data_IF_436193022367
#
_entry.id   IF_436193022367
#
_cell.length_a   1.000
_cell.length_b   1.000
_cell.length_c   1.000
_cell.angle_alpha   90.00
_cell.angle_beta   90.00
_cell.angle_gamma   90.00
#
_symmetry.space_group_name_H-M   'P 1'
#
loop_
_entity.id
_entity.type
_entity.pdbx_description
1 polymer ?
#
# COMPACT_ATOMS: atom_id res chain seq x y z
N UNK A 1 7.34 -3.53 -8.30
CA UNK A 1 5.95 -3.00 -8.91
C UNK A 1 4.87 -3.17 -7.05
N UNK A 2 4.47 -2.96 -6.96
CA UNK A 2 2.91 -2.78 -6.95
C UNK A 2 1.56 -3.00 -7.50
N UNK A 3 0.96 -4.24 -7.33
CA UNK A 3 -0.13 -4.55 -7.84
C UNK A 3 -1.51 -3.35 -7.34
N UNK A 4 -2.31 -3.06 -7.90
CA UNK A 4 -3.88 -2.61 -7.69
C UNK A 4 -4.93 -3.42 -8.28
N UNK A 5 -5.40 -4.48 -7.46
CA UNK A 5 -6.80 -5.40 -8.09
C UNK A 5 -7.99 -4.27 -7.84
N UNK A 6 -8.71 -4.66 -8.85
CA UNK A 6 -10.31 -4.14 -8.78
C UNK A 6 -11.48 -5.38 -8.26
N UNK A 7 -11.78 -4.68 -7.40
CA UNK A 7 -12.84 -5.89 -7.21
C UNK A 7 -13.92 -5.85 -8.60
N UNK A 8 -14.83 -6.77 -8.90
CA UNK A 8 -15.91 -6.80 -9.77
C UNK A 8 -16.54 -5.41 -9.62
N UNK A 9 -17.34 -4.67 -10.97
CA UNK A 9 -17.99 -4.18 -10.72
C UNK A 9 -19.52 -4.06 -10.49
N UNK A 10 -19.64 -5.26 -10.71
CA UNK A 10 -21.15 -5.65 -10.84
C UNK A 10 -21.54 -6.21 -9.16
N UNK A 11 -20.56 -6.05 -8.27
CA UNK A 11 -21.16 -6.74 -6.64
C UNK A 11 -21.68 -5.54 -5.89
N UNK A 12 -22.38 -5.94 -4.91
CA UNK A 12 -22.50 -5.29 -3.84
C UNK A 12 -21.61 -5.05 -2.73
N UNK A 13 -21.44 -4.42 -1.88
CA UNK A 13 -20.66 -4.22 -1.15
C UNK A 13 -20.28 -5.38 -0.35
N UNK A 14 -21.49 -6.63 0.06
CA UNK A 14 -21.30 -7.69 0.84
C UNK A 14 -20.51 -8.70 -0.50
N UNK A 15 -21.44 -8.98 -1.49
CA UNK A 15 -20.46 -9.93 -2.73
C UNK A 15 -19.33 -10.01 -3.01
N UNK A 16 -18.80 -8.04 -2.77
CA UNK A 16 -17.13 -7.99 -3.19
C UNK A 16 -16.74 -8.60 -1.91
N UNK A 17 -17.03 -8.40 -0.91
CA UNK A 17 -16.25 -8.97 0.73
C UNK A 17 -15.91 -10.67 0.06
N UNK A 18 -17.53 -11.33 0.31
CA UNK A 18 -17.48 -12.12 -0.11
C UNK A 18 -16.15 -12.94 -1.28
N UNK A 19 -16.43 -11.99 -2.83
CA UNK A 19 -15.18 -12.32 -3.43
C UNK A 19 -13.77 -12.45 -3.34
N UNK A 20 -13.42 -11.51 -2.48
CA UNK A 20 -12.12 -11.58 -2.07
C UNK A 20 -11.65 -12.23 -1.10
N UNK A 21 -12.72 -13.38 -0.18
CA UNK A 21 -12.64 -14.44 0.29
C UNK A 21 -12.76 -15.37 -0.45
N UNK A 22 -12.62 -15.08 -1.23
CA UNK A 22 -13.37 -16.65 -2.26
C UNK A 22 -14.44 -17.47 -1.64
N UNK A 23 -15.53 -16.91 -1.26
CA UNK A 23 -16.77 -17.35 -1.15
C UNK A 23 -17.79 -16.57 -2.21
N UNK A 24 -17.58 -17.53 -2.74
CA UNK A 24 -18.96 -16.83 -3.91
C UNK A 24 -18.19 -16.93 -5.31
N UNK A 25 -17.25 -17.26 -5.64
CA UNK A 25 -16.26 -17.06 -6.77
C UNK A 25 -15.99 -18.55 -7.36
N UNK A 26 -16.69 -19.50 -7.39
CA UNK A 26 -16.77 -20.70 -7.80
C UNK A 26 -16.87 -20.83 -9.33
N UNK A 27 -16.95 -19.68 -10.28
CA UNK A 27 -16.74 -19.93 -11.00
C UNK A 27 -15.43 -20.08 -11.45
N UNK A 28 -14.63 -20.13 -10.34
CA UNK A 28 -13.04 -20.49 -11.19
C UNK A 28 -12.21 -21.50 -10.28
N UNK A 29 -12.84 -21.57 -9.44
CA UNK A 29 -11.93 -22.16 -8.55
C UNK A 29 -11.27 -21.65 -7.59
N UNK A 30 -11.38 -20.82 -7.74
CA UNK A 30 -10.62 -19.39 -6.70
C UNK A 30 -10.65 -19.56 -4.99
N UNK A 31 -9.68 -19.92 -4.23
CA UNK A 31 -9.36 -19.97 -2.86
C UNK A 31 -8.90 -18.18 -2.41
N UNK A 32 -9.84 -17.36 -2.97
CA UNK A 32 -9.67 -15.96 -2.40
C UNK A 32 -8.31 -15.41 -3.19
N UNK A 33 -8.40 -14.14 -2.61
CA UNK A 33 -7.52 -13.01 -3.49
C UNK A 33 -6.03 -13.13 -2.28
N UNK A 34 -6.77 -13.30 -0.84
CA UNK A 34 -6.09 -12.93 0.20
C UNK A 34 -4.47 -14.17 0.53
N UNK A 35 -4.40 -15.16 -0.63
CA UNK A 35 -3.23 -15.99 -0.41
C UNK A 35 -2.32 -16.02 -1.48
N UNK A 36 -2.62 -14.77 -1.93
CA UNK A 36 -1.80 -15.03 -3.38
C UNK A 36 -1.15 -13.54 -3.94
N UNK A 37 -1.42 -13.03 -3.48
CA UNK A 37 -0.33 -11.08 -3.59
C UNK A 37 -0.23 -10.41 -2.70
N UNK A 38 1.29 -11.01 -2.03
CA UNK A 38 1.62 -9.86 -0.96
C UNK A 38 1.72 -8.50 -1.21
N UNK A 39 2.35 -8.19 -2.46
CA UNK A 39 2.56 -6.61 -3.22
C UNK A 39 1.21 -6.21 -3.74
N UNK A 40 0.30 -6.00 -3.68
CA UNK A 40 -0.98 -5.77 -3.91
C UNK A 40 -2.02 -5.66 -2.59
N UNK A 41 -3.06 -4.29 -3.43
CA UNK A 41 -4.27 -4.31 -2.13
C UNK A 41 -5.77 -4.06 -3.56
N UNK A 42 -6.76 -4.83 -3.12
CA UNK A 42 -7.70 -4.49 -3.44
C UNK A 42 -8.60 -3.77 -3.23
N UNK A 43 -9.45 -2.71 -4.15
CA UNK A 43 -10.34 -1.64 -3.88
C UNK A 43 -11.80 -1.76 -4.15
N UNK A 44 -12.81 -1.38 -3.90
CA UNK A 44 -14.13 -1.35 -3.96
C UNK A 44 -14.54 0.27 -3.47
N UNK A 45 -15.64 0.80 -3.79
CA UNK A 45 -16.55 0.11 -5.35
C UNK A 45 -15.57 1.05 -6.32
N UNK A 46 -16.46 0.62 -7.31
CA UNK A 46 -16.13 1.13 -8.95
C UNK A 46 -16.66 2.98 -8.55
N UNK A 47 -16.13 3.69 -9.22
CA UNK A 47 -16.95 5.04 -9.24
C UNK A 47 -17.16 5.75 -11.13
N UNK A 48 -17.83 6.90 -11.03
CA UNK A 48 -18.12 7.39 -12.06
C UNK A 48 -16.74 8.55 -12.33
N UNK A 49 -16.46 9.12 -13.46
CA UNK A 49 -15.72 9.86 -14.00
C UNK A 49 -16.25 10.36 -15.21
N UNK A 50 -15.41 11.91 -15.35
CA UNK A 50 -16.16 12.29 -16.64
C UNK A 50 -14.75 12.70 -17.67
N UNK A 51 -15.48 12.21 -19.06
CA UNK A 51 -14.13 12.61 -19.76
C UNK A 51 -14.16 13.87 -20.37
N UNK A 52 -13.06 13.63 -21.15
CA UNK A 52 -12.71 15.47 -21.72
C UNK A 52 -13.90 16.10 -22.56
N UNK A 53 -14.34 15.12 -23.30
CA UNK A 53 -15.76 15.60 -23.90
C UNK A 53 -17.01 16.01 -23.03
N UNK A 54 -16.86 15.31 -21.62
CA UNK A 54 -18.26 15.77 -20.84
C UNK A 54 -19.12 14.74 -20.74
N UNK A 55 -18.56 13.51 -21.07
CA UNK A 55 -19.83 12.24 -20.90
C UNK A 55 -19.23 11.61 -19.90
N UNK A 56 -20.22 11.19 -19.30
CA UNK A 56 -20.03 10.30 -17.82
C UNK A 56 -19.64 8.86 -17.81
N UNK A 57 -18.84 8.38 -17.86
CA UNK A 57 -18.14 6.95 -17.87
C UNK A 57 -17.94 5.98 -16.60
N UNK A 58 -18.44 5.26 -16.57
CA UNK A 58 -17.87 4.17 -15.08
C UNK A 58 -16.41 3.83 -14.91
N UNK A 59 -16.21 3.48 -14.56
CA UNK A 59 -14.34 3.49 -14.12
C UNK A 59 -14.31 2.92 -12.80
N UNK A 60 -13.03 1.57 -13.27
CA UNK A 60 -12.98 0.88 -11.67
C UNK A 60 -12.39 1.53 -11.17
N UNK A 61 -11.89 0.70 -9.91
CA UNK A 61 -11.26 1.51 -8.86
C UNK A 61 -10.05 1.56 -8.64
N UNK A 62 -9.40 0.83 -9.81
CA UNK A 62 -7.64 1.21 -9.61
C UNK A 62 -7.42 2.84 -10.68
N UNK A 63 -8.39 3.16 -11.30
CA UNK A 63 -8.37 4.21 -12.00
C UNK A 63 -8.33 5.44 -11.26
N UNK A 64 -9.04 5.26 -9.58
CA UNK A 64 -9.18 6.56 -9.16
C UNK A 64 -7.85 6.03 -8.25
N UNK A 65 -7.40 5.13 -7.66
CA UNK A 65 -6.23 4.25 -6.65
C UNK A 65 -5.03 4.81 -7.34
N UNK A 66 -4.79 4.63 -8.50
CA UNK A 66 -3.76 4.81 -9.58
C UNK A 66 -3.75 6.61 -9.36
N UNK A 67 -4.51 7.11 -9.86
CA UNK A 67 -4.18 8.74 -9.69
C UNK A 67 -3.83 9.17 -8.41
N UNK A 68 -4.46 8.57 -7.00
CA UNK A 68 -3.97 8.87 -5.81
C UNK A 68 -2.42 8.39 -5.47
N UNK A 69 -2.81 7.36 -5.89
CA UNK A 69 -1.45 6.79 -5.45
C UNK A 69 0.17 8.13 -6.58
N UNK A 70 0.33 8.27 -7.06
CA UNK A 70 1.09 9.54 -8.54
C UNK A 70 0.86 11.08 -7.73
N UNK A 71 -0.42 11.44 -6.94
CA UNK A 71 -0.33 12.42 -5.95
C UNK A 71 0.21 12.35 -5.16
N UNK A 72 -0.08 11.39 -4.35
CA UNK A 72 0.21 10.99 -2.91
C UNK A 72 2.17 11.20 -3.05
N UNK A 73 2.98 10.13 -4.35
CA UNK A 73 4.03 10.43 -4.65
C UNK A 73 4.71 11.84 -4.52
N UNK A 74 3.97 12.59 -5.22
CA UNK A 74 4.07 14.06 -5.77
C UNK A 74 3.84 15.38 -4.77
N UNK A 75 2.87 14.62 -3.77
CA UNK A 75 3.36 15.85 -2.19
C UNK A 75 3.72 15.32 -0.88
N UNK A 76 4.03 13.92 -1.23
CA UNK A 76 4.71 13.93 -0.55
C UNK A 76 5.39 11.83 -0.68
N UNK A 77 5.76 10.69 -0.16
CA UNK A 77 6.76 10.37 -0.76
C UNK A 77 6.20 8.52 -0.41
N UNK A 78 6.22 7.75 -1.27
CA UNK A 78 5.85 6.18 -1.52
C UNK A 78 5.17 5.86 -0.28
N UNK A 79 6.13 6.11 0.93
CA UNK A 79 5.66 5.01 2.27
C UNK A 79 4.82 6.04 3.07
N UNK A 80 4.39 7.09 2.74
CA UNK A 80 3.09 7.67 3.06
C UNK A 80 2.08 7.28 2.68
N UNK A 81 1.00 6.61 3.61
CA UNK A 81 -0.49 5.97 3.55
C UNK A 81 -1.19 6.96 2.64
N UNK A 82 -1.54 6.37 1.06
CA UNK A 82 -2.17 7.29 0.25
C UNK A 82 -3.87 7.16 0.56
N UNK A 83 -4.12 7.44 1.83
CA UNK A 83 -5.46 7.22 2.00
C UNK A 83 -6.33 8.22 3.48
N UNK A 84 -6.73 7.83 3.54
CA UNK A 84 -7.73 9.08 4.50
C UNK A 84 -7.91 10.90 4.31
N UNK A 85 -7.99 11.63 4.51
CA UNK A 85 -8.73 12.78 4.50
C UNK A 85 -7.49 13.89 4.01
N UNK A 86 -6.58 13.82 4.36
CA UNK A 86 -5.07 14.62 3.74
C UNK A 86 -4.80 13.75 2.16
N UNK A 87 -4.61 12.59 2.41
CA UNK A 87 -4.03 12.37 1.04
C UNK A 87 -4.98 11.57 0.07
N UNK A 88 -6.34 11.21 0.53
CA UNK A 88 -6.93 10.15 0.17
C UNK A 88 -7.84 10.69 -0.81
N UNK A 89 -8.34 11.96 -0.71
CA UNK A 89 -8.79 12.78 -1.20
C UNK A 89 -8.86 12.67 -3.06
N UNK A 90 -10.53 11.48 -3.76
CA UNK A 90 -9.95 11.45 -5.09
C UNK A 90 -10.56 12.61 -5.59
N UNK A 91 -9.95 13.21 -6.68
CA UNK A 91 -10.07 14.40 -7.77
C UNK A 91 -11.08 13.82 -9.03
N UNK A 92 -10.72 12.78 -9.74
CA UNK A 92 -10.86 11.96 -10.96
C UNK A 92 -12.10 11.38 -10.69
N UNK A 93 -13.11 11.31 -9.99
CA UNK A 93 -13.94 10.69 -9.66
C UNK A 93 -15.58 11.94 -9.08
N UNK A 94 -16.59 11.67 -9.54
CA UNK A 94 -17.63 12.64 -9.00
C UNK A 94 -18.42 11.97 -7.61
N UNK A 95 -18.47 10.31 -7.98
CA UNK A 95 -19.12 9.28 -7.12
C UNK A 95 -18.65 7.72 -7.18
N UNK A 96 -19.13 7.40 -6.13
CA UNK A 96 -18.09 5.93 -6.23
C UNK A 96 -19.71 4.85 -6.11
N UNK A 97 -19.97 3.75 -6.91
CA UNK A 97 -21.36 2.41 -6.64
C UNK A 97 -20.71 1.44 -7.54
N UNK A 98 -21.41 1.06 -7.83
CA UNK A 98 -21.34 -0.69 -8.84
C UNK A 98 -22.47 -0.86 -9.49
N UNK A 99 -22.27 -1.43 -10.81
CA UNK A 99 -22.92 -1.55 -12.22
C UNK A 99 -24.18 -2.96 -11.70
N UNK A 100 -25.28 -2.25 -11.46
CA UNK A 100 -26.55 -3.51 -11.38
C UNK A 100 -26.79 -4.61 -12.81
N UNK A 101 -27.71 -5.38 -12.03
CA UNK A 101 -28.08 -6.52 -13.21
C UNK A 101 -28.16 -6.09 -14.48
N UNK A 102 -29.08 -4.63 -14.18
CA UNK A 102 -29.57 -4.18 -15.55
C UNK A 102 -29.19 -3.03 -16.34
N UNK A 103 -27.22 -3.57 -16.22
CA UNK A 103 -26.45 -2.17 -16.58
C UNK A 103 -26.71 -1.20 -16.39
N UNK A 104 -27.15 -0.41 -15.10
CA UNK A 104 -27.90 0.86 -14.61
C UNK A 104 -26.81 1.10 -13.09
N UNK A 105 -25.78 2.24 -13.21
CA UNK A 105 -24.75 2.76 -12.37
C UNK A 105 -25.41 2.87 -10.99
N UNK A 106 -25.39 2.31 -10.12
CA UNK A 106 -26.24 2.82 -8.73
C UNK A 106 -24.95 3.48 -7.51
N UNK A 107 -25.17 4.50 -7.27
CA UNK A 107 -24.23 5.22 -6.47
C UNK A 107 -24.31 4.74 -4.98
N UNK A 108 -23.78 4.72 -3.90
CA UNK A 108 -23.99 3.96 -3.07
C UNK A 108 -22.98 4.95 -2.05
N UNK A 109 -23.34 5.59 -0.76
CA UNK A 109 -22.22 5.71 0.48
C UNK A 109 -22.38 4.50 1.16
N UNK A 110 -21.21 3.90 1.30
CA UNK A 110 -21.13 3.51 2.19
C UNK A 110 -20.92 3.48 3.98
N UNK A 111 -21.54 2.79 4.70
CA UNK A 111 -22.11 2.91 6.28
C UNK A 111 -20.86 2.84 7.16
N UNK A 112 -20.35 2.51 8.34
CA UNK A 112 -19.19 2.99 9.00
C UNK A 112 -19.32 1.44 8.85
N UNK A 113 -20.41 0.27 9.61
CA UNK A 113 -19.86 -0.85 9.89
C UNK A 113 -19.99 -1.52 8.37
N UNK A 114 -20.18 -1.30 7.17
CA UNK A 114 -19.53 -1.42 5.81
C UNK A 114 -17.94 -1.50 5.11
N UNK A 115 -18.11 -0.22 5.61
CA UNK A 115 -16.39 0.17 5.68
C UNK A 115 -15.45 -0.98 6.47
N UNK A 116 -15.55 -1.07 7.42
CA UNK A 116 -15.29 -2.16 8.55
C UNK A 116 -15.43 -3.32 8.43
N UNK A 117 -16.76 -3.73 8.28
CA UNK A 117 -16.37 -5.04 7.19
C UNK A 117 -15.92 -5.17 6.30
N UNK A 118 -15.54 -4.45 4.74
CA UNK A 118 -14.56 -4.56 3.84
C UNK A 118 -13.18 -4.31 4.59
N UNK A 119 -12.95 -3.37 5.46
CA UNK A 119 -11.58 -3.19 5.73
C UNK A 119 -10.62 -4.21 6.81
N UNK A 120 -11.61 -4.75 7.73
CA UNK A 120 -11.49 -6.89 8.37
C UNK A 120 -10.67 -7.55 7.27
N UNK A 121 -11.54 -7.47 6.13
CA UNK A 121 -11.64 -8.58 5.31
C UNK A 121 -10.57 -8.04 3.96
N UNK A 122 -9.41 -7.26 4.02
CA UNK A 122 -8.16 -6.51 3.20
C UNK A 122 -9.31 -5.93 2.20
N UNK A 123 -10.44 -5.75 1.87
CA UNK A 123 -10.69 -4.68 0.85
C UNK A 123 -11.14 -3.58 1.28
N UNK A 124 -10.25 -2.63 0.55
CA UNK A 124 -9.90 -1.22 1.05
C UNK A 124 -11.73 -0.52 0.27
N UNK A 125 -12.15 -0.11 1.47
CA UNK A 125 -13.00 1.11 0.86
C UNK A 125 -12.94 2.23 0.19
N UNK A 126 -12.79 2.48 -1.31
CA UNK A 126 -13.43 4.31 -1.26
C UNK A 126 -14.47 4.88 -1.04
N UNK A 127 -14.64 5.19 0.41
CA UNK A 127 -15.89 6.42 0.47
C UNK A 127 -16.41 7.96 0.14
N UNK A 128 -17.78 7.98 -0.18
CA UNK A 128 -18.15 9.35 -0.20
C UNK A 128 -18.35 9.79 1.14
N UNK A 129 -17.76 11.36 1.55
CA UNK A 129 -18.37 12.01 2.66
C UNK A 129 -19.14 13.14 2.28
N UNK A 130 -20.11 13.53 2.82
CA UNK A 130 -20.96 14.84 2.79
C UNK A 130 -20.22 16.06 2.36
N UNK A 131 -18.93 16.18 3.08
CA UNK A 131 -18.41 17.26 3.35
C UNK A 131 -16.60 17.19 2.17
N UNK A 132 -16.07 16.25 2.31
CA UNK A 132 -14.99 15.71 1.47
C UNK A 132 -15.16 14.87 0.46
N UNK A 133 -16.20 14.46 0.01
CA UNK A 133 -16.44 13.82 -1.39
C UNK A 133 -15.57 12.41 -1.10
N UNK A 134 -15.43 12.00 -2.29
CA UNK A 134 -14.47 10.74 -2.80
C UNK A 134 -13.20 10.40 -1.68
N UNK A 135 -12.96 9.37 -1.20
CA UNK A 135 -11.67 9.25 -0.26
C UNK A 135 -11.74 8.08 -0.24
N UNK A 136 -10.23 7.82 -0.82
CA UNK A 136 -9.99 6.35 -0.16
C UNK A 136 -9.39 5.98 1.47
N UNK A 137 -10.08 5.22 1.85
CA UNK A 137 -10.38 4.97 3.22
C UNK A 137 -9.70 3.64 3.88
N UNK A 138 -8.92 3.14 2.85
CA UNK A 138 -8.45 2.05 3.78
C UNK A 138 -6.78 1.50 2.88
N UNK A 139 -6.25 1.09 3.60
CA UNK A 139 -4.69 0.30 2.79
C UNK A 139 -4.06 -0.66 3.57
N UNK A 140 -5.32 -1.40 3.38
CA UNK A 140 -4.36 -2.98 3.70
C UNK A 140 -4.42 -3.57 2.33
N UNK A 141 -3.31 -4.58 2.30
CA UNK A 141 -3.02 -5.39 1.27
C UNK A 141 -3.13 -6.63 1.40
N UNK A 142 -3.15 -7.34 0.56
CA UNK A 142 -3.48 -9.06 0.53
C UNK A 142 -2.61 -10.20 0.76
N UNK A 143 -1.59 -9.26 1.62
CA UNK A 143 -0.52 -10.23 2.42
C UNK A 143 -1.47 -11.11 3.38
N UNK A 144 -0.99 -12.18 3.46
CA UNK A 144 -2.15 -13.45 4.15
C UNK A 144 -2.21 -12.86 5.66
N UNK A 145 -0.62 -12.62 6.19
CA UNK A 145 -0.54 -13.14 7.61
C UNK A 145 -0.05 -11.57 8.21
N UNK A 146 -0.33 -11.27 9.46
CA UNK A 146 -0.21 -10.21 10.35
C UNK A 146 0.97 -9.63 10.31
N UNK A 147 1.71 -9.20 9.66
CA UNK A 147 3.18 -8.02 9.24
C UNK A 147 2.93 -6.60 9.09
N UNK A 148 4.32 -6.19 9.18
CA UNK A 148 4.53 -4.98 8.49
C UNK A 148 3.86 -4.44 6.93
N UNK A 149 4.06 -6.11 6.57
CA UNK A 149 3.81 -6.20 4.99
C UNK A 149 2.43 -5.81 4.65
N UNK A 150 1.85 -6.26 5.89
CA UNK A 150 -0.12 -5.96 5.31
C UNK A 150 -0.57 -4.94 4.77
N UNK A 151 0.29 -3.43 5.17
CA UNK A 151 -0.07 -2.22 4.68
C UNK A 151 0.50 -1.88 3.27
N UNK A 152 -0.25 -1.33 2.56
CA UNK A 152 0.44 -0.63 1.06
C UNK A 152 1.35 0.22 1.19
N UNK A 153 1.27 1.13 2.17
CA UNK A 153 2.90 2.34 2.09
C UNK A 153 3.92 1.48 2.67
N UNK A 154 3.81 0.30 3.66
CA UNK A 154 5.51 -0.58 3.88
C UNK A 154 5.21 -1.30 2.35
N UNK A 155 4.11 -1.93 1.68
CA UNK A 155 4.63 -2.87 0.78
C UNK A 155 5.02 -1.72 -0.49
N UNK A 156 4.99 -1.00 -0.42
CA UNK A 156 5.01 0.27 -1.48
C UNK A 156 6.34 0.81 -1.47
N UNK A 157 7.00 0.78 0.24
CA UNK A 157 8.29 1.23 0.58
C UNK A 157 9.43 0.05 0.10
N UNK A 158 8.88 -0.99 0.44
CA UNK A 158 10.04 -2.29 0.14
C UNK A 158 10.11 -2.21 -1.48
N UNK A 159 9.18 -1.88 -2.31
CA UNK A 159 8.99 -2.06 -3.56
C UNK A 159 9.95 -0.80 -4.38
N UNK A 160 9.70 0.17 -3.89
CA UNK A 160 10.27 1.64 -3.66
C UNK A 160 12.25 1.23 -3.53
N UNK A 161 12.67 0.61 -2.34
CA UNK A 161 14.16 -0.06 -1.39
C UNK A 161 14.29 -0.69 -2.60
N UNK A 162 13.56 -2.02 -2.74
CA UNK A 162 14.42 -2.86 -4.35
C UNK A 162 14.88 -2.29 -5.37
N UNK A 163 14.24 -1.23 -5.86
CA UNK A 163 14.86 -0.61 -7.07
C UNK A 163 16.04 0.38 -7.20
N UNK A 164 15.70 0.99 -5.88
CA UNK A 164 16.85 2.01 -5.83
C UNK A 164 18.03 1.17 -5.13
N UNK A 165 17.95 0.15 -4.50
CA UNK A 165 19.01 -0.47 -3.95
C UNK A 165 19.78 -1.43 -5.22
N UNK A 166 18.85 -1.94 -6.32
CA UNK A 166 19.57 -2.59 -7.23
C UNK A 166 20.54 -1.31 -7.94
N UNK A 167 20.06 -0.28 -8.21
CA UNK A 167 20.51 0.94 -8.83
C UNK A 167 21.36 1.58 -8.33
N UNK A 168 21.76 1.85 -6.91
CA UNK A 168 22.96 2.02 -6.21
C UNK A 168 23.95 1.00 -5.69
N UNK A 169 23.59 0.04 -6.27
CA UNK A 169 24.54 -0.52 -5.90
C UNK A 169 25.23 -1.87 -7.37
N UNK A 170 24.69 -1.82 -8.29
CA UNK A 170 25.09 -2.00 -10.06
C UNK A 170 26.01 -1.37 -10.23
N UNK A 171 26.68 -0.35 -9.85
CA UNK A 171 28.25 -0.02 -10.15
C UNK A 171 29.20 -0.93 -9.34
N UNK A 172 29.14 -1.75 -8.80
CA UNK A 172 29.90 -2.74 -7.75
C UNK A 172 30.29 -3.86 -8.71
N UNK A 173 29.02 -4.37 -9.43
CA UNK A 173 29.46 -5.19 -10.48
C UNK A 173 30.48 -5.17 -11.08
N UNK A 174 31.31 -6.58 -11.04
CA UNK A 174 33.21 -6.39 -11.81
C UNK A 174 33.89 -5.80 -10.71
N UNK A 175 33.31 -5.04 -9.99
CA UNK A 175 34.63 -4.60 -8.63
C UNK A 175 35.23 -5.96 -8.32
N UNK A 176 36.66 -5.54 -8.05
CA UNK A 176 37.37 -6.64 -6.80
C UNK A 176 36.48 -6.92 -5.59
N UNK A 177 36.32 -8.21 -5.26
CA UNK A 177 35.72 -8.75 -3.74
C UNK A 177 36.72 -8.51 -2.35
N UNK A 178 37.06 -7.52 -2.02
CA UNK A 178 37.93 -7.28 -1.37
C UNK A 178 37.16 -6.31 -0.14
N UNK A 179 37.71 -6.02 0.64
CA UNK A 179 37.25 -5.23 2.16
C UNK A 179 36.88 -3.87 1.86
N UNK A 180 37.44 -3.38 0.81
CA UNK A 180 37.66 -1.61 0.41
C UNK A 180 36.25 -2.05 -0.01
N UNK A 181 35.88 -2.44 -1.16
CA UNK A 181 34.85 -2.87 -1.91
C UNK A 181 33.16 -2.62 -1.06
N UNK A 182 33.83 -3.54 0.00
CA UNK A 182 32.62 -4.30 0.92
C UNK A 182 32.10 -2.72 1.70
N UNK A 183 32.79 -2.66 2.15
CA UNK A 183 32.72 -1.07 2.98
C UNK A 183 31.98 -0.07 1.78
N UNK A 184 32.67 0.26 0.94
CA UNK A 184 32.21 1.23 -0.12
C UNK A 184 30.69 1.19 -0.43
N UNK A 185 30.33 -0.28 -0.70
CA UNK A 185 28.66 -0.66 -1.08
C UNK A 185 27.61 -0.50 0.42
N UNK A 186 28.95 -1.38 1.56
CA UNK A 186 27.95 -0.74 2.96
C UNK A 186 27.60 0.98 2.94
N UNK A 187 29.00 1.60 3.37
CA UNK A 187 28.54 2.79 3.08
C UNK A 187 27.04 3.90 1.98
N UNK A 188 27.38 3.54 0.95
CA UNK A 188 26.66 3.87 -0.33
C UNK A 188 24.96 3.21 0.60
N UNK A 189 25.12 2.23 0.69
CA UNK A 189 23.67 1.59 0.80
C UNK A 189 23.35 2.75 2.43
N UNK A 190 24.27 2.39 3.87
CA UNK A 190 23.61 2.98 4.49
C UNK A 190 23.49 4.88 4.43
N UNK A 191 23.92 5.27 3.41
CA UNK A 191 23.79 6.68 3.11
C UNK A 191 22.53 7.33 2.57
N UNK A 192 22.11 6.08 1.75
CA UNK A 192 20.75 6.23 0.91
C UNK A 192 19.58 5.72 2.36
N UNK A 193 19.92 4.77 3.02
CA UNK A 193 19.10 4.84 3.56
C UNK A 193 18.22 5.56 5.04
N UNK A 194 19.78 5.91 5.28
CA UNK A 194 19.52 7.32 6.62
C UNK A 194 18.69 8.72 5.98
N UNK A 195 18.72 8.59 4.54
CA UNK A 195 17.84 9.49 3.76
C UNK A 195 16.52 9.17 3.92
N UNK A 196 15.93 7.73 3.46
CA UNK A 196 14.72 7.57 4.16
C UNK A 196 14.31 7.79 5.51
N UNK A 197 15.37 6.85 6.27
CA UNK A 197 15.09 7.38 7.54
C UNK A 197 14.43 8.99 8.05
N UNK A 198 15.60 9.98 7.41
CA UNK A 198 15.74 11.34 7.65
C UNK A 198 14.11 11.76 7.24
N UNK A 199 13.49 11.18 6.05
CA UNK A 199 12.13 11.46 5.03
C UNK A 199 10.74 10.95 5.66
N UNK A 200 11.30 10.34 7.27
CA UNK A 200 9.89 9.09 7.96
C UNK A 200 9.53 7.88 7.07
N UNK A 201 10.43 7.46 6.61
CA UNK A 201 9.84 5.98 6.08
C UNK A 201 10.45 4.66 6.93
N UNK A 202 11.26 5.11 8.07
CA UNK A 202 11.73 3.90 8.52
C UNK A 202 11.94 4.49 9.74
N UNK A 203 11.77 3.32 10.90
CA UNK A 203 12.16 3.89 11.79
C UNK A 203 13.37 4.29 12.29
N UNK A 204 14.20 2.47 11.90
CA UNK A 204 15.69 2.37 11.81
C UNK A 204 15.89 1.32 10.66
N UNK A 205 17.04 0.81 10.73
CA UNK A 205 17.95 -0.17 9.97
C UNK A 205 19.04 -0.69 10.47
N UNK A 206 19.58 -2.33 9.88
CA UNK A 206 20.98 -2.24 9.81
C UNK A 206 21.45 -2.64 8.22
N UNK A 207 22.60 -2.50 8.08
CA UNK A 207 23.26 -2.91 7.21
C UNK A 207 24.55 -4.07 7.84
N UNK A 208 24.59 -4.90 6.84
CA UNK A 208 25.98 -5.82 7.10
C UNK A 208 26.29 -6.34 5.76
N UNK A 209 27.56 -6.14 5.47
CA UNK A 209 28.42 -6.14 4.57
C UNK A 209 29.49 -6.71 4.89
N UNK A 210 30.27 -7.31 5.33
CA UNK A 210 31.46 -8.01 6.03
C UNK A 210 32.00 -9.56 5.90
N UNK A 211 32.42 -9.40 6.26
CA UNK A 211 33.33 -11.34 6.26
C UNK A 211 32.13 -12.26 7.10
N UNK A 212 31.35 -11.51 7.97
CA UNK A 212 30.03 -12.33 8.62
C UNK A 212 29.08 -12.95 7.55
N UNK A 213 29.13 -12.27 6.75
CA UNK A 213 27.81 -12.95 5.30
C UNK A 213 28.13 -12.71 4.07
N UNK A 214 29.90 -12.25 3.93
CA UNK A 214 30.67 -12.43 2.68
C UNK A 214 32.02 -13.53 3.47
N UNK A 215 31.46 -14.84 3.23
CA UNK A 215 32.71 -15.58 3.41
C UNK A 215 33.32 -16.15 1.81
N UNK A 216 34.42 -16.93 2.85
CA UNK A 216 35.46 -17.23 1.64
C UNK A 216 34.58 -18.34 0.40
N UNK A 217 34.33 -18.90 0.79
CA UNK A 217 32.98 -19.65 -0.08
C UNK A 217 31.89 -19.14 -1.13
N UNK A 218 31.76 -17.87 -0.58
CA UNK A 218 30.82 -16.97 -1.35
C UNK A 218 31.47 -15.80 -2.20
N UNK A 219 32.86 -15.17 -1.73
CA UNK A 219 33.89 -14.31 -2.42
C UNK A 219 34.79 -15.22 -3.53
N UNK A 220 34.72 -16.99 -3.31
CA UNK A 220 34.51 -18.23 -4.53
C UNK A 220 34.02 -18.36 -5.89
N UNK A 221 32.88 -17.78 -5.45
CA UNK A 221 31.89 -18.01 -6.56
C UNK A 221 31.88 -16.25 -7.15
N UNK A 222 32.49 -15.43 -6.49
CA UNK A 222 32.27 -13.88 -6.99
C UNK A 222 31.00 -13.21 -7.00
N UNK A 223 30.44 -13.36 -5.37
CA UNK A 223 29.20 -13.24 -4.99
C UNK A 223 29.47 -11.97 -3.83
N UNK A 224 29.02 -11.38 -3.53
CA UNK A 224 28.94 -10.06 -2.82
C UNK A 224 27.32 -10.06 -2.29
N UNK A 225 27.47 -10.26 -0.99
CA UNK A 225 25.92 -10.27 -0.33
C UNK A 225 26.10 -8.96 0.90
N UNK A 226 25.20 -8.49 0.88
CA UNK A 226 24.46 -6.99 1.46
C UNK A 226 23.41 -7.18 2.06
N UNK A 227 23.37 -7.53 3.33
CA UNK A 227 22.31 -7.77 4.35
C UNK A 227 21.34 -6.70 4.55
N UNK A 228 20.17 -6.12 4.29
CA UNK A 228 19.41 -5.04 4.85
C UNK A 228 17.82 -5.66 5.78
N UNK A 229 18.46 -5.42 6.67
CA UNK A 229 17.04 -5.46 7.50
C UNK A 229 16.52 -3.54 8.20
N UNK A 230 15.44 -3.38 7.96
CA UNK A 230 14.60 -2.39 7.92
C UNK A 230 13.22 -2.54 9.28
N UNK A 231 13.26 -1.35 9.94
CA UNK A 231 12.14 -1.34 10.63
C UNK A 231 11.25 -0.12 10.24
N UNK A 232 10.03 -0.54 8.92
CA UNK A 232 9.38 0.72 8.40
C UNK A 232 8.23 1.33 9.72
N UNK A 233 8.17 2.67 9.33
CA UNK A 233 7.61 3.46 9.61
C UNK A 233 5.66 3.20 9.89
N UNK A 234 4.81 2.89 11.00
CA UNK A 234 3.64 2.60 11.20
C UNK A 234 2.59 3.73 10.79
N UNK A 235 1.12 3.48 10.47
CA UNK A 235 0.39 4.68 9.98
C UNK A 235 -0.49 4.59 11.13
N UNK A 236 -0.95 5.77 11.45
CA UNK A 236 -2.37 5.98 12.20
C UNK A 236 -3.30 5.57 12.10
N UNK A 237 -4.44 4.19 12.33
CA UNK A 237 -5.40 4.21 11.63
C UNK A 237 -6.61 3.93 12.63
N UNK A 238 -6.33 3.52 13.57
CA UNK A 238 -7.13 3.92 15.16
C UNK A 238 -6.92 4.94 15.98
N UNK A 239 -7.80 6.31 16.33
CA UNK A 239 -7.36 7.49 17.92
C UNK A 239 -8.40 6.60 18.60
N UNK A 240 -8.28 6.55 19.83
CA UNK A 240 -9.29 6.60 21.14
C UNK A 240 -8.86 7.44 21.73
N UNK A 241 -9.98 8.81 22.10
CA UNK A 241 -9.65 9.48 22.76
C UNK A 241 -10.70 9.18 24.12
N UNK A 242 -10.09 8.98 25.19
CA UNK A 242 -10.81 8.63 26.67
C UNK A 242 -11.07 9.95 27.27
N UNK A 243 -12.35 10.80 27.61
CA UNK A 243 -12.92 11.78 28.45
C UNK A 243 -13.32 11.75 29.41
N UNK A 244 -12.36 12.27 30.43
CA UNK A 244 -12.60 11.85 31.95
C UNK A 244 -13.33 13.23 32.24
N UNK A 245 -15.06 12.81 33.14
CA UNK A 245 -15.56 13.90 33.75
C UNK A 245 -14.64 13.87 35.00
N UNK A 246 -14.08 14.99 35.35
CA UNK A 246 -13.84 14.97 37.11
C UNK A 246 -14.62 16.40 37.80
N UNK A 247 -14.89 15.68 38.74
CA UNK A 247 -15.37 17.05 39.61
C UNK A 247 -14.54 18.36 39.30
N UNK A 248 -15.18 19.77 40.35
CA UNK A 248 -14.65 20.68 40.03
C UNK A 248 -13.77 20.65 41.60
N UNK A 249 -12.24 21.12 40.82
CA UNK A 249 -11.24 21.70 42.29
C UNK A 249 -10.51 19.87 42.33
N UNK A 250 -10.88 19.15 41.02
CA UNK A 250 -9.63 17.45 40.92
C UNK A 250 -8.68 17.52 40.17
N UNK A 251 -8.76 18.45 39.04
CA UNK A 251 -7.49 18.86 38.36
C UNK A 251 -6.38 19.41 38.95
#
# INVERSE_FOLDING_TARGET
GYIIVDAPMRKTPTEAVAWVQGNGAAENGDDGLVTKYTYSAVYYPSGRSTTPAGDTVTVPASHMVLYQYVYNDQIAFPWFAPAGLLRGTVRNASTVGYITGEEEFKAISLSQGQRDSMYINKLNPIANFPAEGVVLYGQKSLHQFDSALDRVNVGRLVAYLRERLDDITRPFLFEQNDKQTRDRAKNVVETFLLDILAKRGLYDFAVVCDESNNTPGRIDRNELYIDVAIEPTKSVEFIYIPIRIVNTGTL
#
